data_IF_243797425987
#
_entry.id   IF_243797425987
#
_cell.length_a   1.000
_cell.length_b   1.000
_cell.length_c   1.000
_cell.angle_alpha   90.00
_cell.angle_beta   90.00
_cell.angle_gamma   90.00
#
_symmetry.space_group_name_H-M   'P 1'
#
loop_
_entity.id
_entity.type
_entity.pdbx_description
1 polymer ?
#
# COMPACT_ATOMS: atom_id res chain seq x y z
N UNK A 1 -15.23 -6.68 14.09
CA UNK A 1 -15.44 -6.51 12.67
C UNK A 1 -15.71 -5.18 12.28
N UNK A 2 -16.92 -4.73 12.79
CA UNK A 2 -17.11 -2.96 11.88
C UNK A 2 -16.02 -2.31 11.99
N UNK A 3 -15.10 -2.28 13.33
CA UNK A 3 -14.41 -1.19 13.58
C UNK A 3 -13.17 -1.37 12.71
N UNK A 4 -12.65 -2.53 12.53
CA UNK A 4 -11.20 -2.53 11.82
C UNK A 4 -11.80 -2.55 10.04
N UNK A 5 -13.11 -3.07 9.50
CA UNK A 5 -13.18 -2.54 8.42
C UNK A 5 -13.27 -1.17 8.34
N UNK A 6 -14.09 -0.16 9.25
CA UNK A 6 -13.93 1.13 9.24
C UNK A 6 -12.46 1.70 9.39
N UNK A 7 -11.18 1.40 9.82
CA UNK A 7 -10.21 1.47 10.15
C UNK A 7 -9.51 1.23 9.25
N UNK A 8 -9.71 0.53 7.57
CA UNK A 8 -9.05 0.18 6.89
C UNK A 8 -9.75 0.93 5.59
N UNK A 9 -10.99 1.40 5.57
CA UNK A 9 -11.65 2.23 4.31
C UNK A 9 -11.52 3.40 4.79
N UNK A 10 -11.82 3.78 5.94
CA UNK A 10 -12.25 4.93 6.54
C UNK A 10 -11.10 6.60 6.43
N UNK A 11 -9.61 6.10 5.98
CA UNK A 11 -8.58 7.03 5.53
C UNK A 11 -8.64 7.43 4.10
N UNK A 12 -9.86 6.60 3.21
CA UNK A 12 -10.10 7.03 1.91
C UNK A 12 -11.01 8.21 1.62
N UNK A 13 -11.89 8.68 2.90
CA UNK A 13 -12.28 9.81 3.04
C UNK A 13 -11.82 10.95 3.29
N UNK A 14 -11.06 11.25 3.96
CA UNK A 14 -9.99 12.70 4.33
C UNK A 14 -9.29 12.60 3.09
N UNK A 15 -9.03 11.30 1.91
CA UNK A 15 -7.92 11.42 0.88
C UNK A 15 -8.74 11.94 0.19
N UNK A 16 -10.11 11.64 -0.74
CA UNK A 16 -10.82 12.16 -1.17
C UNK A 16 -11.64 13.75 -0.65
N UNK A 17 -11.59 14.11 0.45
CA UNK A 17 -11.61 15.18 1.05
C UNK A 17 -10.66 16.24 0.55
N UNK A 18 -9.38 15.59 0.52
CA UNK A 18 -8.39 16.46 0.40
C UNK A 18 -8.60 16.87 -0.85
N UNK A 19 -8.65 16.02 -2.22
CA UNK A 19 -9.02 16.45 -3.38
C UNK A 19 -10.39 17.49 -3.68
N UNK A 20 -11.12 17.34 -3.02
CA UNK A 20 -12.30 18.18 -3.25
C UNK A 20 -12.32 19.60 -2.41
N UNK A 21 -11.57 20.04 -1.23
CA UNK A 21 -11.39 20.59 -0.44
C UNK A 21 -10.75 21.85 -1.65
N UNK A 22 -11.81 23.00 -1.41
CA UNK A 22 -11.66 24.47 -1.95
C UNK A 22 -10.75 25.45 -0.78
N UNK A 23 -9.82 25.81 -0.44
CA UNK A 23 -8.85 26.44 0.04
C UNK A 23 -8.15 25.74 1.63
N UNK A 24 -7.30 26.53 1.89
CA UNK A 24 -6.20 25.80 2.99
C UNK A 24 -7.06 25.62 4.28
N UNK A 25 -8.34 26.42 4.65
CA UNK A 25 -9.00 26.21 5.76
C UNK A 25 -9.79 24.67 5.84
N UNK A 26 -10.28 24.30 4.53
CA UNK A 26 -11.05 23.49 4.43
C UNK A 26 -10.00 22.24 4.17
N UNK A 27 -9.01 22.32 4.14
CA UNK A 27 -7.90 21.08 3.51
C UNK A 27 -7.43 20.67 5.28
N UNK A 28 -7.66 21.96 6.43
CA UNK A 28 -6.96 21.97 7.50
C UNK A 28 -7.96 20.97 8.42
N UNK A 29 -9.46 21.29 8.17
CA UNK A 29 -10.20 20.81 9.21
C UNK A 29 -10.39 19.33 8.24
N UNK A 30 -10.16 18.67 7.54
CA UNK A 30 -10.38 17.61 6.44
C UNK A 30 -8.94 16.75 7.44
N UNK A 31 -8.21 17.14 7.29
CA UNK A 31 -7.11 16.45 7.71
C UNK A 31 -7.01 16.26 9.29
N UNK A 32 -7.46 17.41 10.14
CA UNK A 32 -7.33 17.16 11.59
C UNK A 32 -8.24 16.71 12.59
N UNK A 33 -9.74 16.54 11.31
CA UNK A 33 -11.26 15.63 11.96
C UNK A 33 -10.45 14.56 11.55
N UNK A 34 -9.89 14.41 10.22
CA UNK A 34 -9.39 12.51 10.15
C UNK A 34 -8.96 12.20 10.45
N UNK A 35 -7.27 12.76 10.69
CA UNK A 35 -6.38 11.89 11.32
C UNK A 35 -6.88 11.67 12.77
N UNK A 36 -8.00 12.85 13.44
CA UNK A 36 -8.60 12.60 14.83
C UNK A 36 -9.21 11.37 15.33
N UNK A 37 -9.87 10.87 13.84
CA UNK A 37 -10.85 10.30 13.64
C UNK A 37 -10.02 8.66 14.04
N UNK A 38 -9.00 8.77 12.75
CA UNK A 38 -7.93 7.76 12.54
C UNK A 38 -7.53 7.32 13.60
N UNK A 39 -6.97 7.63 14.95
CA UNK A 39 -6.15 8.28 15.87
C UNK A 39 -6.87 7.03 17.36
N UNK A 40 -8.39 7.90 17.03
CA UNK A 40 -9.22 7.42 18.64
C UNK A 40 -9.82 6.08 18.14
N UNK A 41 -10.27 5.71 16.92
CA UNK A 41 -10.25 4.32 15.86
C UNK A 41 -9.57 3.20 16.41
N UNK A 42 -8.06 3.86 16.32
CA UNK A 42 -6.97 3.01 16.43
C UNK A 42 -7.09 2.43 18.05
N UNK A 43 -6.91 3.73 19.25
CA UNK A 43 -6.47 3.31 20.47
C UNK A 43 -8.29 2.37 20.59
N UNK A 44 -9.16 2.48 20.24
CA UNK A 44 -10.59 1.62 20.80
C UNK A 44 -10.03 0.05 20.48
N UNK A 45 -10.09 0.27 19.12
CA UNK A 45 -9.76 -1.52 18.74
C UNK A 45 -8.64 -1.87 19.67
N UNK A 46 -7.49 -1.16 19.67
CA UNK A 46 -6.23 -1.45 20.32
C UNK A 46 -6.89 -2.15 21.92
N UNK A 47 -7.27 -0.90 22.95
CA UNK A 47 -8.39 -1.33 23.90
C UNK A 47 -9.13 -2.61 23.42
N UNK A 48 -9.82 -2.55 22.59
CA UNK A 48 -11.02 -4.21 22.82
C UNK A 48 -10.15 -5.16 22.37
N UNK A 49 -8.81 -5.02 21.64
CA UNK A 49 -7.95 -6.09 21.49
C UNK A 49 -7.52 -6.88 22.72
N UNK A 50 -7.10 -5.90 23.75
CA UNK A 50 -6.21 -6.40 25.06
C UNK A 50 -7.63 -7.05 25.81
N UNK A 51 -8.87 -7.16 25.75
CA UNK A 51 -10.12 -7.33 26.05
C UNK A 51 -10.21 -8.75 25.22
N UNK A 52 -10.58 -9.31 24.84
CA UNK A 52 -10.54 -9.74 23.71
C UNK A 52 -9.76 -11.05 23.11
N UNK A 53 -8.50 -10.89 23.37
CA UNK A 53 -7.11 -11.23 21.96
C UNK A 53 -7.21 -11.48 20.65
N UNK A 54 -6.60 -12.51 20.29
CA UNK A 54 -6.33 -12.74 18.95
C UNK A 54 -7.75 -12.72 18.06
N UNK A 55 -8.19 -12.43 17.51
CA UNK A 55 -9.35 -12.91 16.14
C UNK A 55 -9.16 -12.71 15.04
N UNK A 56 -9.80 -13.87 14.19
CA UNK A 56 -9.79 -13.71 13.13
C UNK A 56 -11.42 -13.25 12.30
N UNK A 57 -11.39 -12.88 11.26
CA UNK A 57 -12.49 -12.23 11.24
C UNK A 57 -13.30 -12.84 9.42
N UNK A 58 -13.98 -13.99 9.40
CA UNK A 58 -14.42 -14.59 8.06
C UNK A 58 -15.41 -13.46 7.28
N UNK A 59 -15.30 -13.46 5.83
CA UNK A 59 -16.39 -12.33 5.07
C UNK A 59 -16.99 -13.38 4.17
N UNK A 60 -18.75 -13.13 4.17
CA UNK A 60 -19.53 -14.20 2.95
C UNK A 60 -18.48 -14.16 2.08
N UNK A 61 -18.69 -15.59 1.32
CA UNK A 61 -18.03 -15.94 0.04
C UNK A 61 -18.25 -14.61 -1.02
N UNK A 62 -19.59 -14.38 -1.39
CA UNK A 62 -19.89 -13.30 -2.17
C UNK A 62 -19.18 -12.29 -2.10
N UNK A 63 -19.16 -11.68 -0.83
CA UNK A 63 -18.49 -10.62 -0.21
C UNK A 63 -16.85 -10.68 -0.70
N UNK A 64 -16.40 -11.77 -0.78
CA UNK A 64 -14.61 -11.98 -0.54
C UNK A 64 -14.71 -11.94 -2.43
N UNK A 65 -15.34 -12.40 -3.23
CA UNK A 65 -15.01 -12.80 -4.63
C UNK A 65 -15.21 -10.88 -5.43
N UNK A 66 -16.46 -10.26 -4.47
CA UNK A 66 -16.36 -8.52 -5.08
C UNK A 66 -15.14 -7.81 -4.58
N UNK A 67 -14.54 -8.61 -3.45
CA UNK A 67 -13.02 -7.59 -2.65
C UNK A 67 -11.76 -8.32 -3.87
N UNK A 68 -11.84 -9.29 -4.35
CA UNK A 68 -11.21 -9.95 -4.77
C UNK A 68 -11.07 -9.28 -6.31
N UNK A 69 -12.26 -8.63 -7.08
CA UNK A 69 -12.58 -8.45 -7.95
C UNK A 69 -11.82 -7.09 -7.86
N UNK A 70 -12.42 -6.41 -6.73
CA UNK A 70 -11.74 -4.56 -6.84
C UNK A 70 -10.43 -4.74 -6.47
N UNK A 71 -9.55 -5.85 -5.59
CA UNK A 71 -8.21 -5.97 -5.44
C UNK A 71 -7.56 -5.92 -7.13
N UNK A 72 -8.03 -6.95 -8.04
CA UNK A 72 -7.50 -7.12 -9.31
C UNK A 72 -7.55 -5.96 -10.09
N UNK A 73 -8.75 -5.04 -10.11
CA UNK A 73 -9.27 -3.90 -10.99
C UNK A 73 -8.26 -2.80 -10.35
N UNK A 74 -7.60 -2.68 -9.12
CA UNK A 74 -7.03 -1.85 -8.44
C UNK A 74 -5.83 -1.98 -8.87
N UNK A 75 -5.01 -3.08 -8.79
CA UNK A 75 -3.47 -3.50 -9.68
C UNK A 75 -3.57 -3.44 -10.81
N UNK A 76 -4.37 -3.23 -11.89
CA UNK A 76 -4.79 -3.11 -13.29
C UNK A 76 -4.63 -1.77 -13.48
N UNK A 77 -4.96 -0.56 -12.42
CA UNK A 77 -5.17 1.02 -12.10
C UNK A 77 -3.75 1.24 -11.74
N UNK A 78 -3.09 0.72 -11.00
CA UNK A 78 -1.79 0.53 -11.05
C UNK A 78 -0.60 0.69 -11.33
N UNK A 79 -0.71 -0.41 -12.38
CA UNK A 79 -0.22 -0.78 -13.59
C UNK A 79 0.18 0.55 -14.16
N UNK A 80 -1.39 0.35 -14.88
CA UNK A 80 -1.06 1.94 -15.66
C UNK A 80 -0.72 3.28 -15.46
N UNK A 81 -0.59 3.19 -14.14
CA UNK A 81 0.04 4.76 -13.41
C UNK A 81 1.37 4.74 -13.47
N UNK A 82 1.73 3.72 -13.25
CA UNK A 82 3.25 3.14 -13.60
C UNK A 82 3.51 3.31 -15.08
N UNK A 83 3.10 2.44 -15.77
CA UNK A 83 3.27 2.23 -17.21
C UNK A 83 3.49 3.99 -17.80
N UNK A 84 1.92 4.50 -17.88
CA UNK A 84 2.28 5.95 -17.97
C UNK A 84 3.29 6.87 -17.52
N UNK A 85 3.69 6.60 -16.51
CA UNK A 85 5.17 7.64 -16.21
C UNK A 85 6.15 7.13 -16.72
N UNK A 86 6.38 5.83 -16.66
CA UNK A 86 7.81 5.03 -17.56
C UNK A 86 7.49 5.65 -18.79
N UNK A 87 6.60 5.62 -19.59
CA UNK A 87 6.50 6.31 -21.06
C UNK A 87 6.29 7.61 -20.84
N UNK A 88 6.21 8.33 -19.73
CA UNK A 88 6.18 10.02 -20.10
C UNK A 88 7.78 10.35 -19.98
N UNK A 89 8.41 9.61 -19.12
CA UNK A 89 10.08 9.79 -18.79
C UNK A 89 11.04 8.98 -19.18
N UNK A 90 10.61 8.39 -20.42
CA UNK A 90 11.43 7.77 -21.62
C UNK A 90 12.00 6.25 -20.41
N UNK A 91 11.71 5.89 -19.40
CA UNK A 91 12.61 4.65 -18.43
C UNK A 91 11.85 3.42 -19.36
N UNK A 92 12.80 2.67 -19.86
CA UNK A 92 12.75 1.68 -20.35
C UNK A 92 12.35 0.18 -19.57
N UNK A 93 13.43 0.26 -18.12
CA UNK A 93 13.16 -0.85 -17.59
C UNK A 93 12.03 -0.80 -16.74
N UNK A 94 11.69 0.44 -16.21
CA UNK A 94 10.15 0.93 -15.60
C UNK A 94 8.94 0.12 -16.72
N UNK A 95 9.23 0.38 -17.93
CA UNK A 95 8.31 0.05 -18.78
C UNK A 95 8.29 -1.78 -18.76
N UNK A 96 9.43 -1.90 -18.80
CA UNK A 96 8.96 -3.80 -19.09
C UNK A 96 8.78 -4.15 -17.87
N UNK A 97 9.24 -3.83 -16.68
CA UNK A 97 8.61 -4.55 -15.75
C UNK A 97 7.43 -4.22 -14.83
N UNK A 98 7.03 -2.72 -15.38
CA UNK A 98 5.34 -2.16 -15.45
C UNK A 98 4.55 -3.62 -16.15
N UNK A 99 4.79 -3.90 -17.60
CA UNK A 99 4.18 -4.85 -18.24
C UNK A 99 4.73 -6.16 -18.20
N UNK A 100 5.53 -6.49 -17.50
CA UNK A 100 5.80 -8.06 -16.75
C UNK A 100 4.56 -8.05 -15.44
N UNK A 101 4.57 -6.70 -14.61
CA UNK A 101 3.80 -7.05 -13.40
C UNK A 101 2.19 -7.26 -13.97
N UNK A 102 1.89 -6.51 -14.86
CA UNK A 102 0.51 -6.40 -15.21
C UNK A 102 -0.01 -7.60 -16.01
N UNK A 103 0.93 -8.05 -16.77
CA UNK A 103 0.66 -9.63 -17.59
C UNK A 103 0.42 -10.60 -16.72
N UNK A 104 1.46 -10.40 -15.29
CA UNK A 104 1.11 -11.73 -14.09
C UNK A 104 -0.23 -10.88 -13.73
N UNK A 105 0.07 -9.85 -12.93
CA UNK A 105 -1.63 -9.58 -12.09
C UNK A 105 -2.63 -9.92 -13.09
N UNK A 106 -2.86 -10.14 -14.57
CA UNK A 106 -3.78 -10.55 -15.46
C UNK A 106 -4.01 -12.12 -15.25
N UNK A 107 -3.00 -12.19 -15.11
CA UNK A 107 -3.09 -14.11 -15.86
C UNK A 107 -3.20 -14.42 -14.04
N UNK A 108 -3.17 -14.02 -13.20
CA UNK A 108 -3.29 -14.12 -11.58
C UNK A 108 -4.82 -14.15 -11.61
N UNK A 109 -5.22 -12.81 -12.12
CA UNK A 109 -6.96 -12.67 -11.22
C UNK A 109 -7.65 -13.67 -12.17
N UNK A 110 -6.80 -13.87 -13.43
CA UNK A 110 -7.60 -14.99 -14.56
C UNK A 110 -7.61 -16.09 -14.14
N UNK A 111 -6.79 -16.95 -12.72
CA UNK A 111 -7.23 -18.69 -12.41
C UNK A 111 -7.17 -18.00 -11.06
N UNK A 112 -7.57 -17.11 -10.39
CA UNK A 112 -7.82 -16.86 -8.74
C UNK A 112 -9.63 -16.68 -8.86
N UNK A 113 -10.05 -15.75 -10.05
CA UNK A 113 -11.47 -15.01 -10.51
C UNK A 113 -12.69 -16.52 -9.90
N UNK A 114 -12.53 -17.04 -10.98
CA UNK A 114 -13.31 -18.40 -11.24
C UNK A 114 -13.24 -19.23 -9.82
N UNK A 115 -12.73 -19.00 -9.42
CA UNK A 115 -12.53 -20.16 -8.17
C UNK A 115 -12.99 -19.15 -6.77
N UNK A 116 -12.83 -18.32 -6.66
CA UNK A 116 -13.29 -17.16 -5.42
C UNK A 116 -14.29 -17.36 -5.09
N UNK A 117 -15.51 -18.08 -5.84
CA UNK A 117 -17.29 -18.07 -5.33
C UNK A 117 -17.20 -19.30 -4.52
N UNK A 118 -15.93 -20.34 -4.33
CA UNK A 118 -16.51 -21.54 -3.53
C UNK A 118 -15.86 -21.13 -2.29
N UNK A 119 -14.65 -20.17 -1.75
CA UNK A 119 -13.67 -20.28 -0.92
C UNK A 119 -14.47 -19.08 0.30
N UNK A 120 -14.54 -19.35 1.46
CA UNK A 120 -14.67 -18.72 2.42
C UNK A 120 -13.20 -18.42 2.86
N UNK A 121 -12.77 -17.25 2.90
CA UNK A 121 -11.83 -16.51 2.75
C UNK A 121 -11.90 -15.94 4.56
N UNK A 122 -10.71 -16.47 5.02
CA UNK A 122 -10.68 -15.19 6.89
C UNK A 122 -9.66 -13.76 5.96
N UNK A 123 -10.68 -13.01 5.65
CA UNK A 123 -9.53 -11.97 4.97
C UNK A 123 -8.61 -10.85 5.98
N UNK A 124 -9.53 -10.74 7.05
CA UNK A 124 -8.52 -9.63 8.14
C UNK A 124 -8.14 -10.73 9.62
N UNK A 125 -7.03 -10.77 9.87
CA UNK A 125 -6.79 -10.76 11.30
C UNK A 125 -6.01 -10.18 11.93
N UNK A 126 -6.36 -10.20 13.56
CA UNK A 126 -5.53 -9.59 14.24
C UNK A 126 -5.35 -9.91 15.18
N UNK A 127 -3.66 -10.39 15.72
CA UNK A 127 -3.09 -10.71 16.22
C UNK A 127 -2.03 -9.27 17.41
N UNK A 128 -1.24 -10.05 18.36
CA UNK A 128 -0.40 -9.05 19.27
C UNK A 128 0.83 -8.40 18.22
N UNK A 129 0.76 -8.39 17.27
CA UNK A 129 1.95 -8.08 16.13
C UNK A 129 1.07 -6.75 15.31
N UNK A 130 -0.25 -7.35 14.78
CA UNK A 130 -0.87 -6.52 13.96
C UNK A 130 -1.55 -5.53 14.32
N UNK A 131 -1.25 -5.56 16.15
CA UNK A 131 -2.48 -4.56 16.87
C UNK A 131 -1.36 -3.65 17.07
N UNK A 132 0.17 -3.96 17.73
CA UNK A 132 1.46 -2.74 17.56
C UNK A 132 1.46 -2.26 16.28
N UNK A 133 1.49 -2.83 15.18
CA UNK A 133 1.95 -2.11 13.73
C UNK A 133 0.25 -1.24 13.21
N UNK A 134 -0.95 -1.73 14.14
CA UNK A 134 -1.86 -0.57 13.54
C UNK A 134 -1.87 0.39 14.44
N UNK A 135 -1.28 0.40 15.83
CA UNK A 135 -1.10 1.62 16.99
C UNK A 135 0.14 2.47 15.80
N UNK A 136 1.08 1.74 15.57
CA UNK A 136 2.13 2.73 15.11
C UNK A 136 1.56 3.36 13.68
N UNK A 137 0.79 2.59 12.50
CA UNK A 137 0.27 3.17 11.91
C UNK A 137 -0.90 4.56 11.80
N UNK A 138 -1.64 4.41 13.10
CA UNK A 138 -2.53 5.14 13.13
C UNK A 138 -2.41 6.48 14.11
N UNK A 139 -1.87 5.91 15.05
CA UNK A 139 -1.10 6.97 15.77
C UNK A 139 -0.08 7.86 15.28
N UNK A 140 1.10 6.97 14.47
CA UNK A 140 2.00 8.25 13.82
C UNK A 140 1.98 8.29 12.59
N UNK A 141 0.75 7.89 11.84
CA UNK A 141 0.80 7.71 10.59
C UNK A 141 -0.26 9.21 10.47
N UNK A 142 -1.11 9.27 11.74
CA UNK A 142 -2.33 10.34 11.49
C UNK A 142 -1.41 11.59 12.12
N UNK A 143 -0.33 11.57 12.72
CA UNK A 143 0.57 12.75 13.61
C UNK A 143 1.11 12.81 12.15
N UNK A 144 1.82 12.54 11.58
CA UNK A 144 2.56 12.66 9.98
C UNK A 144 1.59 13.65 9.54
N UNK A 145 0.55 13.06 8.93
CA UNK A 145 -0.55 13.54 7.85
C UNK A 145 -1.15 15.18 8.43
N UNK A 146 -1.26 15.31 10.08
CA UNK A 146 -1.32 16.19 10.40
C UNK A 146 -0.36 17.73 10.41
N UNK A 147 0.87 17.00 10.66
CA UNK A 147 1.99 18.05 10.60
C UNK A 147 2.61 18.24 9.39
N UNK A 148 1.83 17.35 8.03
CA UNK A 148 2.05 17.70 6.63
C UNK A 148 0.92 19.06 6.13
N UNK A 149 -0.11 18.80 6.85
CA UNK A 149 -0.70 19.98 6.46
C UNK A 149 0.45 21.79 6.74
N UNK A 150 0.32 21.56 7.77
CA UNK A 150 1.77 22.89 7.86
C UNK A 150 2.73 22.95 7.33
N UNK A 151 3.51 21.60 7.15
CA UNK A 151 4.88 21.77 6.33
C UNK A 151 4.46 21.72 4.68
N UNK A 152 3.39 21.56 4.43
CA UNK A 152 3.09 21.63 2.88
C UNK A 152 2.70 22.75 2.84
N UNK A 153 2.40 23.53 3.44
CA UNK A 153 1.75 25.47 2.93
C UNK A 153 3.01 26.05 3.21
N UNK A 154 4.25 25.63 4.25
CA UNK A 154 5.69 26.29 4.21
C UNK A 154 6.12 26.34 2.60
N UNK A 155 5.83 24.75 2.53
CA UNK A 155 7.16 24.34 1.50
C UNK A 155 5.88 25.14 -0.18
N UNK A 156 5.24 25.14 -0.31
CA UNK A 156 4.13 25.80 -1.46
C UNK A 156 4.67 26.96 -1.87
N UNK A 157 4.61 27.79 -0.13
CA UNK A 157 5.24 29.14 -0.23
C UNK A 157 6.66 29.77 -1.02
N UNK A 158 7.32 28.66 -0.40
CA UNK A 158 8.61 28.72 -1.03
C UNK A 158 9.01 28.47 -2.40
N UNK A 159 8.53 27.17 -2.54
CA UNK A 159 8.35 26.79 -4.37
C UNK A 159 7.71 28.05 -4.98
N UNK A 160 6.75 28.29 -4.65
CA UNK A 160 6.07 29.92 -5.28
C UNK A 160 7.19 31.21 -5.15
N UNK A 161 7.73 31.42 -4.73
CA UNK A 161 9.31 32.74 -4.09
C UNK A 161 10.17 32.47 -4.93
N UNK A 162 10.44 30.69 -5.51
CA UNK A 162 11.73 30.86 -6.42
C UNK A 162 10.92 30.61 -7.47
N UNK A 163 9.52 29.98 -8.29
CA UNK A 163 9.20 30.02 -9.35
C UNK A 163 8.71 31.51 -9.91
N UNK A 164 8.73 32.53 -9.17
CA UNK A 164 8.51 33.90 -8.80
C UNK A 164 9.61 34.67 -9.45
N UNK A 165 11.13 34.23 -8.70
CA UNK A 165 12.19 34.99 -8.78
C UNK A 165 12.57 33.98 -10.36
N UNK A 166 12.09 33.40 -11.06
CA UNK A 166 12.25 32.64 -12.47
C UNK A 166 11.00 33.24 -13.93
N UNK A 167 10.43 33.85 -12.81
CA UNK A 167 9.22 34.32 -14.49
C UNK A 167 7.89 33.38 -14.35
N UNK A 168 7.98 32.16 -13.89
CA UNK A 168 7.24 31.34 -13.74
C UNK A 168 6.28 30.83 -12.39
N UNK A 169 4.96 30.44 -13.01
CA UNK A 169 4.07 29.84 -11.16
C UNK A 169 4.29 28.45 -11.01
N UNK A 170 4.12 28.07 -10.11
CA UNK A 170 4.16 27.00 -9.17
C UNK A 170 2.86 26.82 -9.08
N UNK A 171 2.39 25.31 -9.63
CA UNK A 171 1.44 24.79 -9.50
C UNK A 171 0.84 24.03 -7.93
N UNK A 172 -0.56 24.64 -7.44
CA UNK A 172 -0.56 24.08 -6.10
C UNK A 172 -0.70 22.03 -6.12
N UNK A 173 0.34 21.63 -6.30
CA UNK A 173 -0.28 20.14 -5.59
C UNK A 173 -0.37 19.57 -4.36
N UNK A 174 -0.37 20.35 -3.65
CA UNK A 174 -0.50 20.10 -2.00
C UNK A 174 -1.82 18.96 -1.90
N UNK A 175 -3.12 19.57 -2.24
CA UNK A 175 -3.97 18.49 -2.37
C UNK A 175 -3.77 16.84 -3.06
N UNK A 176 -2.88 16.81 -4.10
CA UNK A 176 -2.84 15.69 -4.26
C UNK A 176 -1.80 14.84 -3.12
N UNK A 177 -0.74 15.53 -2.88
CA UNK A 177 0.41 14.72 -1.95
C UNK A 177 -0.83 14.82 -0.61
N UNK A 178 -1.38 15.59 -0.10
CA UNK A 178 -2.23 14.85 1.03
C UNK A 178 -2.81 14.06 0.82
N UNK A 179 -3.80 13.51 0.18
CA UNK A 179 -4.51 12.36 -0.10
C UNK A 179 -3.82 11.39 -0.57
N UNK A 180 -2.24 11.13 -1.46
CA UNK A 180 -1.53 10.02 -1.32
C UNK A 180 -1.00 9.94 0.05
N UNK A 181 -0.64 10.96 1.48
CA UNK A 181 -0.71 10.12 2.26
C UNK A 181 -1.56 9.32 2.96
N UNK A 182 -3.27 9.82 3.15
CA UNK A 182 -4.32 9.15 3.43
C UNK A 182 -4.50 8.20 2.46
N UNK A 183 -4.67 7.79 1.22
CA UNK A 183 -4.44 6.36 0.89
C UNK A 183 -3.20 5.67 1.31
N UNK A 184 -2.08 6.06 1.55
CA UNK A 184 -1.12 5.28 1.76
C UNK A 184 -1.30 4.65 3.39
N UNK A 185 -2.16 5.29 3.95
CA UNK A 185 -2.53 4.94 5.90
C UNK A 185 -3.29 4.06 5.66
N UNK A 186 -4.54 3.83 4.42
CA UNK A 186 -5.50 3.18 4.11
C UNK A 186 -4.72 1.58 3.49
N UNK A 187 -3.84 1.75 2.99
CA UNK A 187 -3.31 0.67 2.42
C UNK A 187 -2.88 -0.40 3.29
N UNK A 188 -1.66 0.55 4.54
CA UNK A 188 -1.12 0.21 5.52
C UNK A 188 -1.54 -0.56 5.84
N UNK A 189 -2.84 0.01 7.12
CA UNK A 189 -4.12 -0.49 7.44
C UNK A 189 -4.12 -1.94 6.88
N UNK A 190 -4.52 -2.48 5.67
CA UNK A 190 -4.65 -3.37 4.86
C UNK A 190 -3.38 -4.38 5.29
N UNK A 191 -2.42 -3.96 4.69
CA UNK A 191 -1.22 -5.01 4.89
C UNK A 191 -1.22 -5.30 6.32
N UNK A 192 -1.35 -4.13 7.24
CA UNK A 192 -1.10 -4.74 8.59
C UNK A 192 -2.13 -5.64 9.13
N UNK A 193 -3.59 -5.48 8.62
CA UNK A 193 -4.60 -6.50 9.39
C UNK A 193 -4.76 -7.95 8.61
N UNK A 194 -4.51 -7.61 7.12
CA UNK A 194 -4.68 -9.10 6.33
C UNK A 194 -4.04 -10.40 6.56
N UNK A 195 -4.67 -11.17 6.42
CA UNK A 195 -4.72 -12.70 6.45
C UNK A 195 -3.96 -13.56 4.82
N UNK A 196 -4.99 -12.71 4.15
CA UNK A 196 -5.72 -12.84 2.78
C UNK A 196 -4.38 -12.74 1.88
N UNK A 197 -3.02 -13.30 1.59
CA UNK A 197 -1.75 -12.52 0.66
C UNK A 197 -2.36 -11.78 -0.58
N UNK A 198 -3.31 -11.95 -0.85
CA UNK A 198 -4.29 -11.34 -2.08
C UNK A 198 -4.54 -9.80 -2.60
N UNK A 199 -4.87 -9.83 -1.00
CA UNK A 199 -5.24 -8.34 -0.18
C UNK A 199 -4.25 -7.82 0.55
N UNK A 200 -3.32 -8.60 1.06
CA UNK A 200 -1.65 -7.95 1.18
C UNK A 200 -0.92 -7.58 0.07
N UNK A 201 -1.00 -8.19 -1.11
CA UNK A 201 -0.03 -7.63 -1.97
C UNK A 201 -0.82 -6.82 -2.96
N UNK A 202 -2.38 -6.38 -3.21
CA UNK A 202 -3.06 -5.28 -3.53
C UNK A 202 -2.38 -3.81 -2.53
N UNK A 203 -2.58 -3.80 -1.05
CA UNK A 203 -2.09 -2.91 -0.23
C UNK A 203 -0.52 -2.51 -0.78
N UNK A 204 0.00 -3.39 -0.86
CA UNK A 204 1.55 -3.42 -0.62
C UNK A 204 1.76 -2.72 -2.25
N UNK A 205 0.91 -2.85 -3.13
CA UNK A 205 1.46 -2.56 -4.42
C UNK A 205 0.67 -0.89 -4.86
N UNK A 206 -0.09 -0.52 -3.56
CA UNK A 206 -0.74 1.03 -3.51
C UNK A 206 0.59 2.04 -2.99
N UNK A 207 1.09 1.48 -1.54
CA UNK A 207 1.96 1.72 -1.05
C UNK A 207 3.21 2.10 -1.95
N UNK A 208 3.33 1.31 -2.65
CA UNK A 208 5.07 1.19 -3.83
C UNK A 208 4.28 2.14 -4.51
N UNK A 209 3.09 2.56 -5.42
CA UNK A 209 2.64 3.90 -6.15
C UNK A 209 2.75 4.95 -5.59
N UNK A 210 2.00 5.28 -4.13
CA UNK A 210 1.89 6.34 -3.62
C UNK A 210 3.41 6.90 -3.30
N UNK A 211 4.39 6.22 -2.92
CA UNK A 211 5.97 6.15 -2.61
C UNK A 211 6.31 6.97 -3.99
N UNK A 212 6.43 6.32 -5.22
CA UNK A 212 7.12 7.02 -6.22
C UNK A 212 5.80 8.03 -6.85
N UNK A 213 4.65 8.29 -6.28
CA UNK A 213 4.72 9.82 -6.63
C UNK A 213 4.63 10.90 -5.52
N UNK A 214 5.16 10.37 -4.20
CA UNK A 214 5.11 11.34 -3.32
C UNK A 214 6.77 11.38 -3.64
N UNK A 215 8.13 10.51 -3.82
CA UNK A 215 9.29 10.76 -4.14
C UNK A 215 9.33 11.96 -5.17
N UNK A 216 8.53 11.92 -6.49
CA UNK A 216 8.39 12.36 -7.36
C UNK A 216 7.78 13.81 -7.68
N UNK A 217 7.66 13.78 -6.81
CA UNK A 217 6.55 15.48 -6.08
C UNK A 217 7.10 16.73 -6.50
N UNK A 218 8.24 17.24 -6.72
CA UNK A 218 8.55 17.89 -6.51
C UNK A 218 9.70 18.17 -8.57
N UNK A 219 9.05 17.36 -9.26
CA UNK A 219 9.86 17.24 -10.35
C UNK A 219 11.16 16.93 -10.55
N UNK A 220 11.65 17.44 -9.46
CA UNK A 220 12.84 17.83 -10.51
C UNK A 220 13.58 16.49 -10.91
N UNK A 221 14.91 16.95 -11.77
CA UNK A 221 15.85 15.46 -12.26
C UNK A 221 16.02 14.97 -11.63
N UNK A 222 16.74 14.97 -10.49
CA UNK A 222 16.40 14.05 -8.95
C UNK A 222 15.97 13.17 -8.58
N UNK A 223 14.25 13.95 -8.27
CA UNK A 223 13.58 13.42 -7.65
C UNK A 223 12.63 12.35 -8.62
N UNK A 224 12.85 12.67 -9.79
CA UNK A 224 12.49 11.85 -10.75
C UNK A 224 13.26 10.51 -10.95
N UNK A 225 14.34 10.85 -10.88
CA UNK A 225 15.74 9.53 -10.86
C UNK A 225 15.15 8.77 -9.40
N UNK A 226 14.93 9.36 -8.38
CA UNK A 226 14.85 8.57 -7.26
C UNK A 226 13.36 7.81 -7.11
N UNK A 227 12.46 8.61 -7.50
CA UNK A 227 11.59 8.15 -7.51
C UNK A 227 11.14 6.53 -8.52
N UNK A 228 12.44 6.66 -9.76
CA UNK A 228 12.30 5.35 -10.45
C UNK A 228 13.27 4.61 -10.27
N UNK A 229 13.78 4.79 -9.33
CA UNK A 229 14.97 3.52 -8.43
C UNK A 229 14.05 3.07 -7.18
N UNK A 230 13.06 4.10 -7.22
CA UNK A 230 12.03 3.22 -5.75
C UNK A 230 11.31 2.31 -6.53
N UNK A 231 10.56 2.79 -7.35
CA UNK A 231 9.49 2.00 -8.33
C UNK A 231 10.45 0.61 -8.97
N UNK A 232 11.21 1.04 -9.58
CA UNK A 232 11.77 -0.26 -10.12
C UNK A 232 12.28 -1.27 -9.16
N UNK A 233 13.12 -0.98 -7.78
CA UNK A 233 13.60 -1.91 -6.85
C UNK A 233 12.18 -2.50 -5.98
N UNK A 234 10.81 -1.77 -5.95
CA UNK A 234 9.79 -2.33 -5.18
C UNK A 234 9.34 -3.05 -6.07
N UNK A 235 9.27 -2.32 -7.61
CA UNK A 235 8.23 -3.47 -8.78
C UNK A 235 9.22 -5.25 -8.54
N UNK A 236 10.47 -5.09 -8.92
CA UNK A 236 11.29 -6.07 -8.44
C UNK A 236 10.88 -7.62 -7.19
N UNK A 237 10.50 -6.63 -6.44
CA UNK A 237 9.72 -6.97 -5.07
C UNK A 237 8.23 -7.81 -5.22
N UNK A 238 7.98 -6.67 -5.89
CA UNK A 238 6.32 -6.97 -6.59
C UNK A 238 6.30 -7.93 -7.28
N UNK A 239 6.68 -8.45 -8.48
CA UNK A 239 7.36 -9.31 -8.85
C UNK A 239 7.55 -10.47 -8.78
N UNK A 240 8.32 -10.57 -7.55
CA UNK A 240 8.31 -11.82 -6.81
C UNK A 240 7.35 -12.21 -5.59
N UNK A 241 6.69 -11.37 -5.24
CA UNK A 241 5.34 -11.35 -4.31
C UNK A 241 4.59 -12.32 -5.18
N UNK A 242 4.10 -11.76 -6.70
CA UNK A 242 3.47 -12.21 -7.56
C UNK A 242 3.80 -13.85 -7.84
N UNK A 243 4.66 -14.22 -8.32
CA UNK A 243 5.43 -15.49 -8.50
C UNK A 243 4.69 -16.23 -7.25
N UNK A 244 5.32 -15.63 -6.11
CA UNK A 244 5.05 -16.69 -4.76
C UNK A 244 3.10 -16.91 -5.04
N UNK A 245 2.24 -15.92 -4.84
CA UNK A 245 0.68 -15.90 -5.29
C UNK A 245 0.34 -16.91 -6.26
N UNK A 246 1.03 -16.99 -7.60
CA UNK A 246 0.94 -17.79 -8.67
C UNK A 246 1.24 -19.51 -7.86
N UNK A 247 2.67 -19.37 -7.78
CA UNK A 247 3.35 -20.87 -7.08
C UNK A 247 2.39 -21.45 -5.69
N UNK A 248 1.66 -20.86 -5.09
CA UNK A 248 0.73 -21.18 -4.28
C UNK A 248 -0.30 -21.54 -4.94
N UNK A 249 -1.15 -20.51 -5.63
CA UNK A 249 -2.49 -20.89 -6.22
C UNK A 249 -2.09 -22.52 -7.21
N UNK A 250 -1.31 -22.60 -8.18
CA UNK A 250 -0.89 -23.92 -9.11
C UNK A 250 -0.81 -25.10 -8.14
N UNK A 251 -0.27 -25.39 -7.20
CA UNK A 251 -0.26 -25.95 -6.19
C UNK A 251 -0.92 -26.69 -4.98
N UNK A 252 -2.36 -25.67 -5.32
CA UNK A 252 -3.37 -25.84 -4.34
C UNK A 252 -3.01 -25.96 -3.26
N UNK A 253 -2.25 -24.69 -2.18
CA UNK A 253 -1.93 -24.48 -1.40
C UNK A 253 -2.95 -23.12 -0.94
N UNK A 254 -3.08 -23.00 0.51
CA UNK A 254 -3.27 -21.93 1.21
C UNK A 254 -3.16 -19.92 0.41
N UNK A 255 -4.13 -19.37 0.21
CA UNK A 255 -3.40 -18.35 -0.18
C UNK A 255 -3.41 -17.14 0.98
N UNK A 256 -3.41 -17.61 2.37
CA UNK A 256 -3.23 -17.19 3.62
C UNK A 256 -2.02 -17.44 4.16
N UNK A 257 -1.61 -16.39 4.91
CA UNK A 257 -0.54 -16.07 6.28
C UNK A 257 -0.88 -17.83 7.09
N UNK A 258 -2.02 -17.49 7.82
CA UNK A 258 -2.59 -18.74 8.59
C UNK A 258 -2.22 -20.10 8.18
N UNK A 259 -3.12 -19.95 6.85
CA UNK A 259 -2.79 -21.34 6.30
C UNK A 259 -1.84 -22.13 6.03
N UNK A 260 -0.77 -21.12 5.37
CA UNK A 260 0.93 -21.40 5.39
C UNK A 260 1.57 -21.75 6.96
N UNK A 261 1.23 -21.27 7.82
CA UNK A 261 1.91 -21.57 8.93
C UNK A 261 1.11 -23.09 9.25
N UNK A 262 -0.11 -23.59 9.10
CA UNK A 262 -0.77 -24.50 9.47
C UNK A 262 -0.15 -25.32 8.90
N UNK A 263 -0.39 -25.39 7.62
CA UNK A 263 0.43 -26.28 6.47
C UNK A 263 2.09 -26.40 6.39
N UNK A 264 2.96 -25.94 6.90
CA UNK A 264 4.01 -25.89 7.95
C UNK A 264 4.66 -26.56 8.89
N UNK A 265 3.41 -27.36 9.63
CA UNK A 265 3.08 -27.28 11.06
C UNK A 265 3.00 -28.85 10.34
N UNK A 266 2.55 -29.33 9.46
CA UNK A 266 1.74 -30.76 8.97
C UNK A 266 2.74 -31.31 9.04
N UNK A 267 3.92 -31.57 8.54
CA UNK A 267 5.01 -32.42 8.46
C UNK A 267 4.77 -33.22 6.99
N UNK A 268 4.26 -32.89 6.06
CA UNK A 268 3.94 -33.19 4.78
C UNK A 268 5.07 -33.45 4.00
N UNK A 269 4.79 -34.10 2.39
CA UNK A 269 5.52 -33.43 1.56
C UNK A 269 4.88 -32.46 0.91
N UNK A 270 3.79 -31.52 1.21
CA UNK A 270 3.15 -30.71 0.64
C UNK A 270 4.06 -29.40 1.58
N UNK A 271 4.20 -29.48 2.49
CA UNK A 271 5.39 -28.34 3.36
C UNK A 271 6.67 -28.28 3.00
N UNK A 272 7.43 -29.26 2.18
CA UNK A 272 8.12 -28.94 1.63
C UNK A 272 8.16 -28.15 0.49
N UNK A 273 7.48 -28.07 -0.01
CA UNK A 273 6.78 -26.97 -1.39
C UNK A 273 6.75 -25.76 -0.89
N UNK A 274 6.61 -25.58 0.75
CA UNK A 274 6.52 -24.18 0.70
C UNK A 274 8.03 -23.44 0.70
N UNK A 275 8.74 -23.68 0.50
CA UNK A 275 10.21 -23.19 0.60
C UNK A 275 10.13 -22.58 -0.27
N UNK A 276 9.83 -22.71 -1.53
CA UNK A 276 9.89 -21.13 -2.74
C UNK A 276 8.89 -20.33 -3.00
N UNK A 277 7.79 -20.27 -1.98
CA UNK A 277 7.11 -19.20 -2.14
C UNK A 277 7.34 -18.22 -0.92
N UNK A 278 7.98 -19.18 0.23
CA UNK A 278 8.52 -17.84 1.19
C UNK A 278 9.67 -17.58 1.17
N UNK A 279 10.50 -17.87 0.40
CA UNK A 279 11.77 -17.51 -0.34
C UNK A 279 11.58 -16.54 -1.43
N UNK A 280 9.76 -16.39 -2.49
CA UNK A 280 9.93 -15.42 -2.97
C UNK A 280 9.42 -14.08 -2.24
N UNK A 281 8.27 -14.29 -1.02
CA UNK A 281 7.64 -13.24 -0.42
C UNK A 281 9.10 -12.89 0.53
N UNK A 282 9.54 -13.50 1.16
CA UNK A 282 10.84 -13.34 1.80
C UNK A 282 11.57 -11.82 0.46
N UNK A 283 12.18 -12.36 -0.51
CA UNK A 283 12.78 -11.32 -1.43
C UNK A 283 11.85 -10.24 -1.84
N UNK A 284 10.54 -9.88 -1.45
CA UNK A 284 9.70 -8.99 -1.69
C UNK A 284 9.72 -8.21 -0.65
N UNK A 285 9.68 -8.48 0.66
CA UNK A 285 9.90 -8.18 1.94
C UNK A 285 11.12 -6.97 2.13
N UNK A 286 12.05 -7.56 1.93
CA UNK A 286 13.56 -7.35 1.87
C UNK A 286 13.52 -6.17 0.74
N UNK A 287 13.05 -6.29 -0.07
CA UNK A 287 13.01 -5.17 -1.48
C UNK A 287 12.61 -3.63 -0.85
N UNK A 288 10.80 -4.18 0.02
CA UNK A 288 10.01 -3.16 0.63
C UNK A 288 10.94 -2.19 1.91
N UNK A 289 11.14 -3.29 3.00
CA UNK A 289 12.12 -3.17 4.10
C UNK A 289 13.31 -1.91 3.71
N UNK A 290 13.72 -1.91 2.40
CA UNK A 290 15.08 -1.54 1.85
C UNK A 290 16.59 -2.23 2.77
N UNK A 291 16.15 -3.75 3.24
CA UNK A 291 17.19 -4.39 3.24
C UNK A 291 18.10 -4.22 1.99
N UNK A 292 19.24 -4.36 2.67
CA UNK A 292 20.19 -4.83 1.70
C UNK A 292 20.29 -6.04 1.04
N UNK A 293 20.92 -6.03 -0.21
CA UNK A 293 21.26 -4.96 -1.29
C UNK A 293 20.18 -4.02 -1.51
N UNK A 294 18.95 -3.42 -1.58
CA UNK A 294 18.18 -3.05 -2.17
C UNK A 294 17.49 -1.42 -1.19
N UNK A 295 18.66 -0.88 -0.33
CA UNK A 295 18.19 -0.27 0.63
C UNK A 295 18.80 1.16 -0.08
N UNK A 296 19.16 1.06 -1.66
CA UNK A 296 19.61 2.80 -1.84
C UNK A 296 17.98 3.13 -2.77
N UNK A 297 16.71 2.46 -2.52
CA UNK A 297 15.76 3.61 -2.62
C UNK A 297 15.36 4.47 -1.55
N UNK A 298 15.78 4.00 -0.19
CA UNK A 298 15.13 4.58 0.54
C UNK A 298 16.21 5.92 1.16
N UNK A 299 17.00 5.43 0.96
CA UNK A 299 18.34 6.84 0.66
C UNK A 299 17.89 7.57 -0.25
N UNK A 300 17.67 7.50 -1.66
CA UNK A 300 17.43 8.68 -2.57
C UNK A 300 15.62 8.98 -2.11
N UNK A 301 14.33 8.26 -1.30
CA UNK A 301 13.62 8.90 -1.39
C UNK A 301 13.93 10.19 -0.48
N UNK A 302 14.69 10.58 0.64
CA UNK A 302 14.84 11.57 1.08
C UNK A 302 14.69 13.23 0.41
N UNK A 303 14.73 13.11 -0.95
CA UNK A 303 14.42 14.09 -1.75
C UNK A 303 12.64 14.27 -1.89
N UNK A 304 11.99 13.41 -1.05
CA UNK A 304 11.03 13.91 -0.88
C UNK A 304 10.40 15.00 -0.03
N UNK A 305 9.06 15.95 -0.06
CA UNK A 305 8.87 16.66 1.04
C UNK A 305 8.66 16.14 2.29
N UNK A 306 9.81 16.09 3.22
CA UNK A 306 9.81 14.96 4.17
C UNK A 306 9.48 16.62 5.69
#
# INVERSE_FOLDING_TARGET
MTLLYFLTLFPLVPALGMLLARGDRARDAVGLIGSGIIMAVTVVVAVMFFGTGPQSFEVAPGTSHVLSIISSVIDVILCAVILYNAYKYRNALATVLGIVQLVGSLAFAAMTLPAAEAVTATPLYLDYMSVIMVLAVGIVGSLICVYALGYMKDFQAHDEHEAALRGQTAPDRRPQFLALMFLFLSAMFVIVTSDNLEWLFCGWEITTVCSFLMIGYTRTPEAIKNAFTQIILNMLGGIAFLAGLMYLHVNGMPLTISGMIELSGAGTAQSALLVMPVVLLSLAALTKAAQMPFHTWLLGAMVAPT
#
